data_IF_138125758418
#
_entry.id   IF_138125758418
#
_cell.length_a   1.000
_cell.length_b   1.000
_cell.length_c   1.000
_cell.angle_alpha   90.00
_cell.angle_beta   90.00
_cell.angle_gamma   90.00
#
_symmetry.space_group_name_H-M   'P 1'
#
loop_
_entity.id
_entity.type
_entity.pdbx_description
1 polymer ?
#
# COMPACT_ATOMS: atom_id res chain seq x y z
N UNK A 1 -16.65 4.30 10.32
CA UNK A 1 -15.28 4.49 11.14
C UNK A 1 -14.12 3.80 11.58
N UNK A 2 -14.25 3.10 12.39
CA UNK A 2 -13.87 2.11 12.16
C UNK A 2 -12.87 1.28 11.50
N UNK A 3 -12.90 1.01 10.26
CA UNK A 3 -12.10 0.16 9.39
C UNK A 3 -10.62 1.49 8.90
N UNK A 4 -11.24 2.67 9.25
CA UNK A 4 -10.38 3.74 8.57
C UNK A 4 -9.32 3.62 9.93
N UNK A 5 -9.36 3.36 10.92
CA UNK A 5 -8.94 3.90 12.59
C UNK A 5 -7.49 2.86 12.39
N UNK A 6 -7.19 1.59 12.06
CA UNK A 6 -5.69 0.99 11.38
C UNK A 6 -5.57 1.82 10.21
N UNK A 7 -5.99 2.41 9.50
CA UNK A 7 -5.54 2.79 7.96
C UNK A 7 -4.75 4.24 8.96
N UNK A 8 -5.57 5.28 9.70
CA UNK A 8 -5.15 6.27 10.24
C UNK A 8 -4.01 5.80 10.89
N UNK A 9 -3.98 4.75 11.85
CA UNK A 9 -3.07 4.46 12.74
C UNK A 9 -1.54 4.52 12.05
N UNK A 10 -1.72 3.27 10.74
CA UNK A 10 -0.48 2.94 9.84
C UNK A 10 -0.17 3.98 8.99
N UNK A 11 -0.94 4.97 8.84
CA UNK A 11 -0.16 5.95 7.71
C UNK A 11 0.55 6.86 9.21
N UNK A 12 -0.34 7.11 10.06
CA UNK A 12 0.12 8.01 11.11
C UNK A 12 1.43 7.25 11.58
N UNK A 13 1.73 6.71 12.15
CA UNK A 13 3.15 6.03 12.44
C UNK A 13 4.04 6.13 11.48
N UNK A 14 3.45 5.67 10.16
CA UNK A 14 4.58 5.59 8.96
C UNK A 14 4.97 7.11 8.98
N UNK A 15 4.08 8.20 8.60
CA UNK A 15 4.19 9.75 8.91
C UNK A 15 5.41 10.21 9.87
N UNK A 16 4.52 9.38 11.17
CA UNK A 16 5.87 10.08 12.28
C UNK A 16 7.05 9.92 12.17
N UNK A 17 7.39 8.58 11.94
CA UNK A 17 8.48 7.93 11.39
C UNK A 17 9.46 8.16 10.57
N UNK A 18 8.60 8.69 9.61
CA UNK A 18 9.53 9.15 8.43
C UNK A 18 9.85 11.16 8.53
N UNK A 19 9.20 11.87 9.17
CA UNK A 19 8.93 12.89 8.98
C UNK A 19 9.46 13.32 10.20
N UNK A 20 9.35 12.52 11.38
CA UNK A 20 10.35 13.59 12.78
C UNK A 20 11.85 13.98 12.26
N UNK A 21 11.89 15.03 12.59
CA UNK A 21 13.38 15.76 12.85
C UNK A 21 13.97 15.68 11.76
N UNK A 22 14.28 15.70 10.43
CA UNK A 22 15.08 15.55 9.41
C UNK A 22 14.75 16.56 8.81
N UNK A 23 15.82 17.34 8.32
CA UNK A 23 16.60 18.22 7.20
C UNK A 23 16.19 17.18 6.04
N UNK A 24 15.04 17.21 5.30
CA UNK A 24 14.91 16.36 3.90
C UNK A 24 15.62 16.69 3.09
N UNK A 25 16.25 16.36 2.14
CA UNK A 25 16.63 16.75 1.16
C UNK A 25 15.50 16.75 -0.14
N UNK A 26 14.95 18.25 -0.48
CA UNK A 26 13.56 18.06 -1.20
C UNK A 26 14.56 18.08 -2.87
N UNK A 27 13.85 17.56 -3.58
CA UNK A 27 14.66 17.15 -4.78
C UNK A 27 13.72 18.22 -5.87
N UNK A 28 12.81 18.74 -5.56
CA UNK A 28 11.63 19.90 -6.41
C UNK A 28 10.40 18.84 -6.05
N UNK A 29 8.97 19.86 -6.27
CA UNK A 29 8.11 19.26 -5.69
C UNK A 29 7.39 18.22 -6.75
N UNK A 30 7.95 17.70 -7.70
CA UNK A 30 7.47 16.71 -8.93
C UNK A 30 8.05 15.05 -7.93
N UNK A 31 8.87 15.46 -7.35
CA UNK A 31 10.25 13.84 -6.71
C UNK A 31 9.50 13.85 -5.73
N UNK A 32 9.31 15.09 -4.88
CA UNK A 32 8.28 14.96 -3.35
C UNK A 32 7.00 14.35 -3.65
N UNK A 33 6.20 14.79 -4.31
CA UNK A 33 4.67 14.28 -4.91
C UNK A 33 5.27 12.50 -5.11
N UNK A 34 6.03 12.32 -5.91
CA UNK A 34 6.63 11.38 -6.42
C UNK A 34 6.80 9.88 -4.73
N UNK A 35 7.64 10.41 -4.19
CA UNK A 35 8.29 10.19 -2.44
C UNK A 35 7.05 9.47 -1.85
N UNK A 36 5.78 10.51 -1.41
CA UNK A 36 4.84 10.37 -1.03
C UNK A 36 3.56 9.44 -1.57
N UNK A 37 3.36 9.27 -3.09
CA UNK A 37 2.56 8.46 -3.54
C UNK A 37 3.18 7.05 -3.24
N UNK A 38 4.48 7.00 -3.54
CA UNK A 38 5.40 5.78 -2.94
C UNK A 38 4.93 4.81 -1.48
N UNK A 39 5.64 5.87 -0.60
CA UNK A 39 4.96 5.59 0.44
C UNK A 39 2.96 5.17 0.52
N UNK A 40 2.68 5.79 0.71
CA UNK A 40 0.63 5.65 0.63
C UNK A 40 0.55 4.61 -0.22
N UNK A 41 1.10 3.84 -1.06
CA UNK A 41 1.25 3.19 -2.09
C UNK A 41 1.62 1.72 -1.30
N UNK A 42 3.02 2.05 0.01
CA UNK A 42 3.36 1.14 0.75
C UNK A 42 2.22 0.87 2.30
N UNK A 43 1.63 2.02 2.72
CA UNK A 43 0.37 2.18 3.63
C UNK A 43 -0.40 1.20 3.35
N UNK A 44 -1.25 1.52 1.96
CA UNK A 44 -2.08 0.95 1.37
C UNK A 44 -1.93 -0.93 1.39
N UNK A 45 -0.89 -0.94 0.64
CA UNK A 45 -0.59 -2.15 0.53
C UNK A 45 -0.67 -2.94 2.34
N UNK A 46 0.03 -2.47 2.51
CA UNK A 46 0.32 -3.52 3.84
C UNK A 46 -1.09 -2.96 5.26
N UNK A 47 -2.05 -2.19 4.88
CA UNK A 47 -3.71 -2.09 5.37
C UNK A 47 -4.29 -3.05 4.81
N UNK A 48 -4.44 -3.70 3.28
CA UNK A 48 -4.81 -4.46 2.65
C UNK A 48 -4.76 -6.52 3.48
N UNK A 49 -3.56 -6.34 3.88
CA UNK A 49 -3.53 -7.64 4.81
C UNK A 49 -4.37 -7.52 6.04
N UNK A 50 -4.77 -6.20 6.50
CA UNK A 50 -5.91 -5.98 7.73
C UNK A 50 -6.93 -6.05 6.49
N UNK A 51 -7.40 -5.64 5.24
CA UNK A 51 -8.83 -5.67 4.56
C UNK A 51 -9.09 -6.84 3.98
N UNK A 52 -8.68 -8.20 4.28
CA UNK A 52 -8.44 -9.32 3.65
C UNK A 52 -9.57 -9.70 2.54
N UNK A 53 -10.65 -8.66 2.15
CA UNK A 53 -11.44 -8.96 1.57
C UNK A 53 -12.84 -10.03 1.76
N UNK A 54 -12.57 -10.52 3.30
CA UNK A 54 -13.60 -11.58 3.64
C UNK A 54 -14.24 -10.86 4.73
N UNK A 55 -15.48 -10.95 5.31
CA UNK A 55 -15.92 -10.63 6.24
C UNK A 55 -15.42 -10.07 7.46
N UNK A 56 -15.31 -9.34 7.68
CA UNK A 56 -14.76 -9.04 9.32
C UNK A 56 -15.88 -9.16 10.83
N UNK A 57 -15.67 -9.50 11.75
CA UNK A 57 -16.52 -8.81 12.61
C UNK A 57 -17.34 -7.74 13.05
N UNK A 58 -16.14 -6.48 12.71
CA UNK A 58 -16.20 -5.44 13.10
C UNK A 58 -15.67 -4.69 12.23
N UNK A 59 -16.18 -3.64 11.43
CA UNK A 59 -17.33 -3.53 11.28
C UNK A 59 -18.44 -4.95 10.89
N UNK A 60 -19.82 -5.12 11.73
CA UNK A 60 -20.44 -5.86 11.17
C UNK A 60 -21.44 -5.77 9.61
N UNK A 61 -20.56 -5.05 8.29
CA UNK A 61 -21.26 -5.52 7.02
C UNK A 61 -20.74 -6.42 6.27
N UNK A 62 -21.77 -6.57 5.14
CA UNK A 62 -22.33 -7.82 4.34
C UNK A 62 -20.31 -8.02 3.37
N UNK A 63 -20.11 -9.85 3.37
CA UNK A 63 -19.29 -9.37 2.46
C UNK A 63 -18.84 -9.19 1.25
N UNK A 64 -20.14 -8.29 0.55
CA UNK A 64 -19.94 -7.40 -0.49
C UNK A 64 -18.96 -6.49 -0.50
N UNK A 65 -19.22 -5.54 1.15
CA UNK A 65 -18.45 -4.35 1.35
C UNK A 65 -17.03 -4.74 1.29
N UNK A 66 -16.67 -6.15 1.73
CA UNK A 66 -15.14 -6.20 1.97
C UNK A 66 -14.75 -6.27 0.69
N UNK A 67 -15.25 -6.90 0.11
CA UNK A 67 -14.32 -7.86 -1.59
C UNK A 67 -14.73 -5.93 -2.43
N UNK A 68 -15.61 -5.24 -1.87
CA UNK A 68 -15.40 -4.27 -2.82
C UNK A 68 -14.33 -3.63 -2.50
N UNK A 69 -14.37 -2.99 -1.22
CA UNK A 69 -13.59 -2.19 -0.67
C UNK A 69 -11.88 -3.08 -0.33
N UNK A 70 -11.41 -4.06 -0.36
CA UNK A 70 -10.53 -4.70 -0.59
C UNK A 70 -9.50 -4.38 -2.44
N UNK A 71 -10.54 -4.68 -3.36
CA UNK A 71 -10.64 -4.00 -4.50
C UNK A 71 -10.37 -2.64 -4.97
N UNK A 72 -10.75 -1.76 -4.68
CA UNK A 72 -10.76 -0.60 -4.77
C UNK A 72 -9.48 0.00 -4.15
N UNK A 73 -9.34 -0.24 -3.01
CA UNK A 73 -7.39 -0.53 -1.99
C UNK A 73 -6.55 -0.59 -2.75
N UNK A 74 -6.94 -1.40 -3.21
CA UNK A 74 -5.62 -2.66 -4.33
C UNK A 74 -5.60 -1.53 -5.70
N UNK A 75 -6.82 -1.32 -6.13
CA UNK A 75 -6.08 -0.44 -7.66
C UNK A 75 -5.93 1.15 -7.15
N UNK A 76 -5.98 1.08 -6.13
CA UNK A 76 -5.63 3.07 -5.45
C UNK A 76 -4.44 2.59 -5.23
N UNK A 77 -3.74 1.75 -4.43
CA UNK A 77 -2.02 1.25 -4.19
C UNK A 77 -1.86 1.27 -5.44
N UNK A 78 -2.01 0.10 -6.58
CA UNK A 78 -1.79 0.00 -8.02
C UNK A 78 -1.44 1.53 -8.60
N UNK A 79 -1.83 2.54 -8.66
CA UNK A 79 -2.35 3.62 -9.24
C UNK A 79 -1.59 4.77 -8.57
N UNK A 80 -1.16 4.72 -7.14
CA UNK A 80 -0.08 5.18 -6.31
C UNK A 80 1.42 4.64 -6.61
N UNK A 81 1.75 3.33 -6.99
CA UNK A 81 2.99 2.78 -7.14
C UNK A 81 3.01 3.35 -8.51
N UNK A 82 2.00 3.13 -9.93
CA UNK A 82 2.25 3.64 -10.85
C UNK A 82 2.55 5.07 -11.20
N UNK A 83 2.00 6.25 -10.46
CA UNK A 83 2.13 7.72 -10.10
C UNK A 83 3.69 8.12 -9.47
N UNK A 84 3.92 6.86 -8.74
CA UNK A 84 5.18 7.12 -7.93
C UNK A 84 6.50 6.53 -9.16
N UNK A 85 6.31 5.75 -9.78
CA UNK A 85 7.60 5.50 -10.59
C UNK A 85 6.87 6.41 -12.07
N UNK A 86 6.09 6.72 -12.17
CA UNK A 86 6.15 7.69 -13.34
C UNK A 86 6.62 9.03 -13.03
N UNK A 87 6.41 9.89 -12.29
CA UNK A 87 6.56 10.81 -11.68
C UNK A 87 8.05 10.69 -11.20
N UNK A 88 8.54 9.78 -10.67
CA UNK A 88 10.45 9.73 -10.66
C UNK A 88 10.94 9.73 -11.59
N UNK A 89 10.66 8.78 -12.84
CA UNK A 89 11.01 8.97 -13.70
C UNK A 89 11.37 10.50 -14.68
N UNK A 90 10.09 11.61 -14.79
CA UNK A 90 9.99 12.17 -15.05
C UNK A 90 10.57 13.18 -14.35
N UNK A 91 10.33 13.00 -13.52
CA UNK A 91 11.44 14.21 -12.63
C UNK A 91 12.82 13.95 -12.32
N UNK A 92 13.51 12.56 -12.96
CA UNK A 92 14.65 12.23 -12.86
C UNK A 92 15.32 11.05 -13.74
N UNK A 93 15.31 11.76 -14.86
CA UNK A 93 15.26 10.44 -16.18
C UNK A 93 16.34 9.43 -15.96
N UNK A 94 17.54 10.07 -15.37
CA UNK A 94 19.00 9.56 -14.78
C UNK A 94 18.47 8.21 -13.58
N UNK A 95 17.77 8.11 -12.99
CA UNK A 95 16.94 7.27 -12.21
C UNK A 95 16.99 5.80 -13.09
N UNK A 96 16.53 5.77 -14.55
CA UNK A 96 16.56 4.32 -14.97
C UNK A 96 17.57 3.83 -15.38
N UNK A 97 18.30 4.41 -15.07
CA UNK A 97 19.55 3.49 -15.39
C UNK A 97 20.21 2.58 -14.20
N UNK A 98 19.25 3.30 -12.99
CA UNK A 98 19.43 2.04 -11.74
C UNK A 98 18.40 1.50 -11.61
N UNK A 99 17.64 0.87 -12.72
CA UNK A 99 16.82 0.04 -13.15
C UNK A 99 17.12 -0.75 -13.81
N UNK A 100 18.42 -0.70 -14.66
CA UNK A 100 18.88 -1.96 -15.39
C UNK A 100 19.41 -3.44 -14.73
N UNK A 101 19.85 -4.47 -15.46
CA UNK A 101 20.61 -5.41 -14.29
C UNK A 101 21.82 -5.13 -13.69
N UNK A 102 22.41 -4.57 -12.79
CA UNK A 102 23.78 -4.77 -12.07
C UNK A 102 23.42 -3.09 -11.38
N UNK A 103 22.19 -2.28 -11.63
CA UNK A 103 21.55 -1.32 -10.37
C UNK A 103 22.08 -1.69 -8.88
N UNK A 104 21.60 -1.00 -8.18
CA UNK A 104 21.41 -1.11 -6.44
C UNK A 104 20.62 -1.92 -6.71
N UNK A 105 20.75 -2.76 -5.64
CA UNK A 105 19.21 -3.93 -5.51
C UNK A 105 18.15 -3.38 -4.47
N UNK A 106 18.10 -2.57 -3.85
CA UNK A 106 16.81 -1.60 -3.12
C UNK A 106 16.43 -1.13 -4.73
N UNK A 107 16.75 -0.73 -6.03
CA UNK A 107 16.32 -0.11 -7.13
C UNK A 107 15.44 -1.55 -7.69
N UNK A 108 16.08 -2.52 -7.59
CA UNK A 108 15.51 -3.62 -8.82
C UNK A 108 14.90 -4.54 -7.72
N UNK A 109 14.59 -4.35 -6.37
CA UNK A 109 13.64 -4.97 -5.23
C UNK A 109 12.25 -3.86 -5.64
N UNK A 110 12.68 -2.54 -6.08
CA UNK A 110 11.37 -1.46 -6.03
C UNK A 110 10.59 -2.16 -7.62
N UNK A 111 11.79 -2.18 -8.73
CA UNK A 111 11.37 -3.00 -9.86
C UNK A 111 10.55 -4.37 -9.64
N UNK A 112 11.05 -4.99 -8.96
CA UNK A 112 10.21 -6.49 -8.27
C UNK A 112 8.77 -6.04 -7.76
N UNK A 113 8.69 -5.08 -7.17
CA UNK A 113 7.64 -4.84 -6.99
C UNK A 113 6.98 -4.05 -7.05
N UNK A 114 6.92 -3.31 -8.17
CA UNK A 114 6.06 -3.05 -9.50
C UNK A 114 5.40 -3.91 -10.23
N UNK A 115 6.68 -5.06 -10.61
CA UNK A 115 6.09 -6.16 -11.04
C UNK A 115 4.79 -7.01 -10.36
N UNK A 116 5.47 -7.37 -9.13
CA UNK A 116 4.43 -7.61 -7.80
C UNK A 116 3.12 -7.31 -7.81
N UNK A 117 3.16 -6.02 -7.87
CA UNK A 117 1.61 -4.97 -8.11
C UNK A 117 0.58 -5.52 -9.00
N UNK A 118 1.35 -5.57 -10.44
CA UNK A 118 0.95 -6.03 -11.29
C UNK A 118 -0.02 -7.27 -11.82
N UNK A 119 0.98 -8.13 -10.91
CA UNK A 119 0.36 -9.75 -10.51
C UNK A 119 -0.20 -9.85 -9.93
N UNK A 120 -0.59 -9.02 -9.32
CA UNK A 120 -1.36 -8.44 -7.88
C UNK A 120 -2.61 -8.32 -8.04
N UNK A 121 -2.84 -6.82 -8.66
CA UNK A 121 -3.84 -6.17 -9.29
C UNK A 121 -4.67 -7.15 -10.57
N UNK A 122 -3.97 -6.96 -11.53
CA UNK A 122 -4.58 -7.31 -12.84
C UNK A 122 -5.49 -8.86 -12.86
N UNK A 123 -4.79 -9.73 -12.23
CA UNK A 123 -5.22 -11.16 -12.03
C UNK A 123 -6.59 -11.10 -11.30
N UNK A 124 -6.82 -9.93 -10.87
CA UNK A 124 -8.14 -9.84 -9.62
C UNK A 124 -9.12 -8.97 -10.22
N UNK A 125 -9.36 -8.71 -11.71
CA UNK A 125 -10.33 -8.53 -12.36
C UNK A 125 -11.26 -9.95 -13.05
N UNK A 126 -11.88 -9.55 -12.67
CA UNK A 126 -13.35 -11.08 -12.98
C UNK A 126 -12.63 -11.86 -14.65
N UNK A 127 -12.88 -10.53 -15.39
CA UNK A 127 -12.75 -11.15 -16.50
C UNK A 127 -11.03 -11.76 -17.21
N UNK A 128 -9.88 -11.49 -16.09
CA UNK A 128 -8.85 -12.26 -16.45
C UNK A 128 -8.84 -13.25 -15.21
N UNK A 129 -9.14 -13.24 -13.99
CA UNK A 129 -9.22 -14.32 -13.14
C UNK A 129 -10.08 -15.78 -13.63
N UNK A 130 -10.89 -15.40 -13.95
CA UNK A 130 -11.62 -16.92 -14.94
C UNK A 130 -10.92 -17.55 -16.14
N UNK A 131 -10.04 -16.54 -16.92
CA UNK A 131 -9.10 -17.46 -17.95
C UNK A 131 -8.31 -18.06 -17.23
N UNK A 132 -7.33 -17.47 -16.15
CA UNK A 132 -5.65 -18.31 -15.41
C UNK A 132 -6.19 -19.18 -14.92
N UNK A 133 -7.06 -18.94 -13.79
CA UNK A 133 -7.62 -19.52 -12.26
C UNK A 133 -8.71 -20.71 -12.55
N UNK A 134 -9.20 -21.62 -12.92
CA UNK A 134 -10.12 -22.40 -12.77
C UNK A 134 -10.76 -22.95 -11.41
N UNK A 135 -9.41 -22.71 -10.32
CA UNK A 135 -10.14 -22.84 -8.34
C UNK A 135 -9.94 -21.76 -8.16
N UNK A 136 -11.07 -20.82 -7.32
CA UNK A 136 -11.07 -19.50 -6.12
C UNK A 136 -9.62 -19.92 -5.64
N UNK A 137 -9.68 -21.41 -5.09
CA UNK A 137 -8.50 -21.63 -3.75
C UNK A 137 -7.17 -21.18 -4.47
N UNK A 138 -6.70 -21.70 -5.43
CA UNK A 138 -5.40 -21.85 -6.09
C UNK A 138 -4.76 -20.04 -6.22
N UNK A 139 -6.11 -19.37 -6.85
CA UNK A 139 -6.05 -18.02 -6.74
C UNK A 139 -5.63 -17.19 -6.01
N UNK A 140 -6.77 -17.58 -4.53
CA UNK A 140 -6.37 -16.80 -3.13
C UNK A 140 -4.74 -16.94 -2.75
N UNK A 141 -4.19 -19.03 -2.72
CA UNK A 141 -2.98 -18.70 -2.56
C UNK A 141 -1.85 -18.30 -3.39
N UNK A 142 -1.85 -18.25 -4.80
CA UNK A 142 -1.01 -17.23 -5.15
C UNK A 142 -1.07 -16.05 -5.21
N UNK A 143 -2.05 -15.18 -5.07
CA UNK A 143 -2.29 -13.96 -4.73
C UNK A 143 -1.80 -13.53 -3.27
N UNK A 144 -1.78 -14.59 -2.34
CA UNK A 144 -1.67 -14.32 -1.06
C UNK A 144 0.29 -14.26 -1.16
N UNK A 145 0.82 -14.91 -1.85
CA UNK A 145 2.38 -15.44 -1.65
C UNK A 145 2.77 -13.62 -2.92
N UNK A 146 2.14 -13.35 -3.78
CA UNK A 146 2.14 -12.41 -4.86
C UNK A 146 2.16 -10.94 -3.82
N UNK A 147 1.37 -11.16 -3.19
CA UNK A 147 0.92 -9.74 -2.38
C UNK A 147 2.04 -9.58 -0.83
N UNK A 148 2.96 -11.04 -0.07
CA UNK A 148 3.69 -10.99 0.70
C UNK A 148 5.07 -10.49 0.06
N UNK A 149 5.19 -11.32 -0.96
CA UNK A 149 6.30 -10.61 -2.02
C UNK A 149 6.23 -9.17 -2.12
N UNK A 150 5.03 -8.74 -2.50
CA UNK A 150 5.07 -7.09 -2.94
C UNK A 150 5.58 -6.12 -1.39
N UNK A 151 4.80 -6.52 -0.52
CA UNK A 151 5.14 -6.10 0.57
C UNK A 151 6.83 -6.20 0.90
N UNK A 152 7.13 -7.41 1.34
CA UNK A 152 8.48 -7.36 1.43
C UNK A 152 9.53 -6.64 0.40
N UNK A 153 9.30 -6.73 -0.74
CA UNK A 153 10.08 -5.99 -1.57
C UNK A 153 10.15 -4.53 -1.43
N UNK A 154 8.96 -4.19 -1.07
CA UNK A 154 8.62 -2.75 -0.79
C UNK A 154 9.45 -2.12 0.35
N UNK A 155 9.35 -3.15 1.29
CA UNK A 155 10.02 -3.03 2.64
C UNK A 155 11.89 -2.23 2.47
N UNK A 156 12.23 -3.34 1.73
CA UNK A 156 13.12 -3.41 1.53
C UNK A 156 13.78 -2.36 0.48
N UNK A 157 12.99 -2.19 -0.62
CA UNK A 157 13.31 -0.48 -2.02
C UNK A 157 13.31 0.68 -0.65
N UNK A 158 12.22 0.55 0.33
CA UNK A 158 12.37 1.94 1.68
C UNK A 158 13.28 1.79 2.15
N UNK A 159 13.69 0.99 2.74
CA UNK A 159 14.82 0.57 3.79
C UNK A 159 16.22 0.68 2.94
N UNK A 160 16.11 0.21 1.92
CA UNK A 160 17.85 0.41 1.28
C UNK A 160 17.80 1.80 0.43
N UNK A 161 16.70 2.72 -0.04
CA UNK A 161 16.51 3.96 -0.52
C UNK A 161 17.01 4.66 0.26
N UNK A 162 17.58 4.64 1.43
CA UNK A 162 18.18 5.69 2.93
C UNK A 162 17.70 7.45 2.93
N UNK A 163 16.71 7.23 1.64
CA UNK A 163 16.47 8.73 1.30
C UNK A 163 15.17 9.08 2.88
N UNK A 164 14.33 8.88 3.17
CA UNK A 164 13.41 8.72 4.34
C UNK A 164 13.74 7.91 5.51
N UNK A 165 14.73 6.93 5.26
CA UNK A 165 14.56 5.91 6.40
C UNK A 165 16.09 5.53 6.66
N UNK A 166 16.47 6.33 7.35
CA UNK A 166 18.27 6.66 7.94
C UNK A 166 18.68 5.70 8.97
N UNK A 167 17.77 6.02 10.17
CA UNK A 167 18.15 5.42 11.25
C UNK A 167 17.55 3.90 11.69
N UNK A 168 18.48 3.20 12.52
CA UNK A 168 17.82 1.79 12.33
C UNK A 168 16.77 1.37 13.04
N UNK A 169 16.10 2.22 14.23
CA UNK A 169 14.63 2.30 14.66
C UNK A 169 13.44 2.43 13.49
N UNK A 170 13.46 3.26 12.61
CA UNK A 170 12.87 3.47 11.42
C UNK A 170 12.72 2.42 10.32
N UNK A 171 14.15 1.63 10.48
CA UNK A 171 14.10 0.44 9.72
C UNK A 171 13.45 -0.74 10.36
N UNK A 172 13.80 -0.68 12.17
CA UNK A 172 12.89 -1.96 12.72
C UNK A 172 11.45 -1.46 13.04
N UNK A 173 11.16 -0.59 12.85
CA UNK A 173 9.63 0.03 12.79
C UNK A 173 8.89 -0.06 11.80
N UNK A 174 9.58 -0.55 10.39
CA UNK A 174 9.01 -0.60 8.91
C UNK A 174 8.67 -2.02 9.31
N UNK A 175 9.90 -2.73 9.68
CA UNK A 175 10.08 -4.02 9.32
C UNK A 175 9.04 -5.04 10.18
N UNK A 176 8.74 -4.11 11.19
CA UNK A 176 8.21 -5.26 12.50
C UNK A 176 6.34 -4.43 11.80
N UNK A 177 6.13 -3.93 11.49
CA UNK A 177 4.76 -2.98 10.53
C UNK A 177 5.07 -4.70 9.71
N UNK A 178 5.27 -4.49 8.74
CA UNK A 178 5.51 -5.49 7.33
C UNK A 178 4.97 -6.66 8.06
N UNK A 179 6.19 -7.07 9.17
CA UNK A 179 6.00 -8.59 9.85
C UNK A 179 4.63 -8.54 10.63
N UNK A 180 4.38 -7.88 11.54
CA UNK A 180 2.80 -8.17 11.77
C UNK A 180 1.90 -7.87 10.75
N UNK A 181 1.73 -7.08 10.04
CA UNK A 181 0.30 -7.10 8.77
C UNK A 181 0.95 -8.32 7.73
N UNK A 182 1.45 -8.97 7.84
CA UNK A 182 2.19 -10.69 6.70
C UNK A 182 1.66 -11.21 7.74
N UNK A 183 1.91 -11.06 8.81
CA UNK A 183 0.96 -12.57 10.08
C UNK A 183 -0.20 -12.33 10.16
N UNK A 184 -1.52 -11.57 10.09
CA UNK A 184 -2.69 -11.15 10.42
C UNK A 184 -3.42 -11.91 10.05
N UNK A 185 -3.71 -11.86 8.21
CA UNK A 185 -4.35 -13.08 8.10
C UNK A 185 -4.19 -14.91 8.06
N UNK A 186 -3.11 -14.87 9.18
CA UNK A 186 -2.74 -16.22 9.34
C UNK A 186 -3.56 -16.16 10.34
N UNK A 187 -3.60 -15.46 11.03
CA UNK A 187 -4.26 -15.27 12.94
C UNK A 187 -5.67 -15.43 12.70
N UNK A 188 -6.11 -14.68 11.60
CA UNK A 188 -7.47 -14.35 11.01
C UNK A 188 -8.35 -15.97 10.60
N UNK A 189 -6.98 -16.74 10.53
CA UNK A 189 -7.93 -17.95 9.64
C UNK A 189 -8.03 -19.14 10.57
N UNK A 190 -7.28 -19.38 11.73
CA UNK A 190 -7.10 -20.36 13.01
C UNK A 190 -7.29 -19.78 14.15
N UNK A 191 -8.19 -18.84 13.98
CA UNK A 191 -9.11 -18.23 15.11
C UNK A 191 -10.59 -18.25 15.26
N UNK A 192 -10.52 -19.17 15.92
CA UNK A 192 -12.20 -19.87 16.33
C UNK A 192 -13.00 -19.22 17.47
N UNK A 193 -13.01 -17.54 16.99
CA UNK A 193 -13.98 -16.60 17.97
C UNK A 193 -15.00 -16.84 17.85
N UNK A 194 -16.12 -16.39 18.52
CA UNK A 194 -17.51 -16.56 18.53
C UNK A 194 -18.03 -15.56 17.52
N UNK A 195 -19.20 -15.97 16.62
CA UNK A 195 -19.92 -15.10 15.87
C UNK A 195 -20.71 -14.04 16.64
N UNK A 196 -20.48 -12.74 16.34
CA UNK A 196 -20.95 -11.63 17.03
C UNK A 196 -22.48 -11.69 16.78
N UNK A 197 -23.32 -11.69 17.67
CA UNK A 197 -25.13 -12.11 17.80
C UNK A 197 -25.29 -10.82 16.89
N UNK A 198 -26.40 -10.72 15.83
CA UNK A 198 -27.15 -9.70 15.02
C UNK A 198 -27.19 -10.29 13.70
N UNK A 199 -27.74 -9.33 13.24
CA UNK A 199 -27.76 -9.23 11.49
C UNK A 199 -26.74 -8.14 10.97
N UNK A 200 -25.73 -8.50 10.12
CA UNK A 200 -24.94 -7.94 8.99
C UNK A 200 -25.75 -6.65 7.95
N UNK A 201 -25.16 -6.00 7.83
CA UNK A 201 -25.59 -4.60 7.52
C UNK A 201 -25.84 -5.06 5.44
N UNK A 202 -26.62 -5.21 5.40
CA UNK A 202 -26.48 -5.18 3.69
C UNK A 202 -26.89 -4.24 2.42
N UNK A 203 -26.65 -4.49 1.29
CA UNK A 203 -26.40 -3.63 0.48
C UNK A 203 -25.02 -2.38 0.66
N UNK A 204 -23.77 -2.57 1.22
CA UNK A 204 -22.66 -1.78 1.68
C UNK A 204 -21.68 -1.64 0.90
N UNK A 205 -21.89 -2.05 -0.45
CA UNK A 205 -21.18 -1.48 -1.51
C UNK A 205 -21.09 -0.38 -1.71
N UNK A 206 -22.17 0.16 -1.60
CA UNK A 206 -22.01 2.25 -2.38
C UNK A 206 -20.54 2.54 -0.98
N UNK A 207 -21.15 1.97 0.57
CA UNK A 207 -20.66 2.30 1.49
C UNK A 207 -18.43 2.43 0.93
N UNK A 208 -18.40 1.43 0.54
CA UNK A 208 -17.35 0.92 0.20
C UNK A 208 -16.32 2.06 -0.87
N UNK A 209 -17.60 1.75 -1.97
CA UNK A 209 -17.01 3.18 -3.00
C UNK A 209 -16.84 4.30 -2.75
N UNK A 210 -17.36 5.03 -1.67
CA UNK A 210 -17.28 6.50 -0.98
C UNK A 210 -16.20 6.09 0.00
N UNK A 211 -16.37 5.56 0.78
CA UNK A 211 -14.66 5.47 1.72
C UNK A 211 -13.48 5.03 1.09
N UNK A 212 -13.52 4.30 -0.03
CA UNK A 212 -12.08 4.28 -1.38
C UNK A 212 -11.52 5.55 -2.05
N UNK A 213 -13.34 6.37 -2.59
CA UNK A 213 -13.04 7.68 -2.95
C UNK A 213 -12.29 8.65 -1.98
N UNK A 214 -12.45 8.91 -0.85
CA UNK A 214 -12.33 9.76 0.52
C UNK A 214 -11.05 9.65 0.55
N UNK A 215 -10.49 8.22 0.74
CA UNK A 215 -9.10 7.59 1.17
C UNK A 215 -8.06 7.83 0.14
N UNK A 216 -8.59 7.79 -0.97
CA UNK A 216 -7.90 7.75 -2.49
C UNK A 216 -7.47 9.42 -2.54
N UNK A 217 -8.84 10.31 -2.61
CA UNK A 217 -8.61 11.99 -2.17
C UNK A 217 -7.92 12.43 -1.25
N UNK A 218 -8.02 12.12 -0.14
CA UNK A 218 -6.69 12.06 1.00
C UNK A 218 -5.28 11.63 0.35
N UNK A 219 -5.17 10.43 0.07
CA UNK A 219 -3.97 9.77 0.30
C UNK A 219 -3.31 10.75 -0.94
N UNK A 220 -4.43 11.48 -2.63
CA UNK A 220 -3.69 12.24 -3.34
C UNK A 220 -3.45 13.71 -2.77
N UNK A 221 -4.34 14.42 -1.97
CA UNK A 221 -4.06 15.01 -1.34
C UNK A 221 -3.13 15.75 -0.21
N UNK A 222 -2.49 14.83 0.47
CA UNK A 222 -1.81 14.43 0.93
C UNK A 222 -0.47 14.61 0.38
N UNK A 223 -0.06 13.77 -0.65
CA UNK A 223 0.77 13.76 -1.98
C UNK A 223 1.57 14.73 -2.27
N UNK A 224 -0.12 15.77 -2.72
CA UNK A 224 0.08 17.08 -3.72
C UNK A 224 0.93 18.61 -2.36
N UNK A 225 0.15 18.11 -1.38
CA UNK A 225 0.28 19.37 -0.39
C UNK A 225 2.08 18.73 0.17
N UNK A 226 2.30 17.79 0.38
CA UNK A 226 3.91 17.25 0.86
C UNK A 226 4.52 18.05 -0.06
N UNK A 227 4.16 17.75 -1.77
CA UNK A 227 5.36 18.07 -1.88
C UNK A 227 5.74 19.51 -2.71
N UNK A 228 4.25 20.49 -2.75
CA UNK A 228 4.12 21.48 -2.50
C UNK A 228 4.85 22.40 -1.45
N UNK A 229 4.30 21.83 -0.31
CA UNK A 229 4.91 22.73 1.23
C UNK A 229 6.69 22.27 1.32
N UNK A 230 7.16 20.72 0.63
CA UNK A 230 8.66 21.01 0.85
C UNK A 230 9.50 21.58 0.03
N UNK A 231 8.93 21.93 -1.48
CA UNK A 231 9.29 22.94 -2.77
C UNK A 231 9.51 24.49 -1.87
N UNK A 232 8.84 24.76 -1.19
CA UNK A 232 8.40 25.99 -0.66
C UNK A 232 9.64 26.59 0.25
N UNK A 233 10.32 25.61 1.19
CA UNK A 233 11.23 25.84 1.60
C UNK A 233 12.70 25.84 0.98
N UNK A 234 12.66 25.70 -0.68
CA UNK A 234 14.20 25.56 -1.19
C UNK A 234 13.69 26.71 -2.15
N UNK A 235 12.72 27.53 -2.19
CA UNK A 235 12.68 28.87 -3.24
C UNK A 235 13.79 29.78 -2.61
N UNK A 236 14.73 29.97 -3.21
CA UNK A 236 15.91 31.09 -2.54
C UNK A 236 14.98 32.30 -3.23
#
# INVERSE_FOLDING_TARGET
>A
MIILLPLLVLGGLLVSAFFSGLELPANGPLWDIAMACGFMAYVLVAFLFLLTGRPLRIPFNDGKFFAVAHRLFGCLAGGLVVLHVGLSLWAEPLTARYLLPGGPGYMLAGLAGLLLAALAVIPSFHAVRGRIWRKAVRFRQAHGVVALGLLGMASFHIMGAGLHVRGRNQMVTIAVIAGFCAILPWIGRHGRLPRPSGYRRRNTAPVAVRLAAMAGGAALGVSIAYGLYFSRWLAP
#
